data_IF_385429012692
#
_entry.id   IF_385429012692
#
_cell.length_a   1.000
_cell.length_b   1.000
_cell.length_c   1.000
_cell.angle_alpha   90.00
_cell.angle_beta   90.00
_cell.angle_gamma   90.00
#
_symmetry.space_group_name_H-M   'P 1'
#
loop_
_entity.id
_entity.type
_entity.pdbx_description
1 polymer ?
#
# COMPACT_ATOMS: atom_id res chain seq x y z
N UNK A 1 12.29 -17.98 5.51
CA UNK A 1 12.91 -17.21 4.79
C UNK A 1 12.56 -15.91 5.33
N UNK A 2 13.30 -15.13 6.12
CA UNK A 2 13.31 -14.00 6.64
C UNK A 2 12.75 -12.69 5.43
N UNK A 3 11.85 -12.86 5.42
CA UNK A 3 11.03 -11.57 5.10
C UNK A 3 11.63 -10.19 5.31
N UNK A 4 12.38 -9.88 5.13
CA UNK A 4 12.96 -8.39 5.45
C UNK A 4 11.78 -7.28 5.26
N UNK A 5 11.16 -7.47 6.41
CA UNK A 5 9.90 -5.84 6.40
C UNK A 5 10.78 -4.63 5.63
N UNK A 6 10.25 -4.23 4.34
CA UNK A 6 11.32 -3.38 4.05
C UNK A 6 10.69 -2.47 4.20
N UNK A 7 9.18 -1.87 5.11
CA UNK A 7 8.79 -0.69 5.64
C UNK A 7 9.43 -0.45 6.76
N UNK A 8 10.48 -1.03 7.39
CA UNK A 8 10.97 -0.24 8.96
C UNK A 8 12.54 0.17 8.80
N UNK A 9 12.87 0.27 7.51
CA UNK A 9 14.62 0.45 7.57
C UNK A 9 14.68 1.92 7.27
N UNK A 10 14.99 2.67 8.67
CA UNK A 10 15.54 4.12 8.77
C UNK A 10 15.27 5.19 8.42
N UNK A 11 14.20 5.99 9.17
CA UNK A 11 13.70 7.07 8.66
C UNK A 11 14.92 8.33 9.11
N UNK A 12 16.33 7.91 8.26
CA UNK A 12 16.99 9.32 8.27
C UNK A 12 16.92 10.03 7.26
N UNK A 13 16.94 11.56 7.68
CA UNK A 13 16.85 12.42 6.76
C UNK A 13 17.33 12.55 5.97
N UNK A 14 18.99 12.30 5.83
CA UNK A 14 19.59 11.78 4.67
C UNK A 14 19.87 11.11 3.44
N UNK A 15 19.27 9.92 4.09
CA UNK A 15 18.46 8.85 2.84
C UNK A 15 17.29 9.43 2.57
N UNK A 16 16.72 10.13 3.01
CA UNK A 16 15.65 10.72 2.00
C UNK A 16 15.94 11.57 1.28
N UNK A 17 16.91 12.48 1.23
CA UNK A 17 17.18 13.50 0.69
C UNK A 17 18.52 13.33 -0.38
N UNK A 18 18.92 12.10 -0.58
CA UNK A 18 19.91 10.97 -1.13
C UNK A 18 18.54 10.54 -2.36
N UNK A 19 17.77 9.74 -1.75
CA UNK A 19 16.81 9.34 -2.84
C UNK A 19 15.94 10.48 -3.98
N UNK A 20 15.73 11.55 -3.45
CA UNK A 20 14.99 12.62 -3.70
C UNK A 20 16.29 13.25 -4.66
N UNK A 21 17.04 13.80 -4.38
CA UNK A 21 18.10 14.06 -5.42
C UNK A 21 18.37 13.19 -6.19
N UNK A 22 17.90 11.54 -6.42
CA UNK A 22 18.74 10.19 -7.48
C UNK A 22 17.07 10.69 -8.47
N UNK A 23 15.82 10.87 -7.84
CA UNK A 23 14.76 11.34 -8.27
C UNK A 23 14.62 12.45 -8.93
N UNK A 24 14.93 13.47 -8.56
CA UNK A 24 14.73 14.92 -9.58
C UNK A 24 16.16 15.00 -10.39
N UNK A 25 17.27 14.35 -10.48
CA UNK A 25 18.35 14.25 -11.53
C UNK A 25 17.95 13.59 -12.44
N UNK A 26 16.84 12.38 -12.51
CA UNK A 26 16.22 11.24 -13.24
C UNK A 26 15.32 12.03 -14.13
N UNK A 27 14.40 12.51 -13.44
CA UNK A 27 13.29 13.84 -13.71
C UNK A 27 13.96 14.85 -14.77
N UNK A 28 15.14 15.19 -14.62
CA UNK A 28 15.69 16.28 -15.45
C UNK A 28 16.20 16.21 -16.59
N UNK A 29 17.01 14.54 -16.72
CA UNK A 29 17.44 13.52 -17.83
C UNK A 29 16.07 13.47 -18.55
N UNK A 30 15.27 12.67 -18.03
CA UNK A 30 13.79 12.76 -18.88
C UNK A 30 13.09 13.83 -19.73
N UNK A 31 13.49 14.75 -19.04
CA UNK A 31 12.51 16.29 -19.75
C UNK A 31 13.49 16.79 -20.30
N UNK A 32 14.98 16.44 -20.47
CA UNK A 32 16.01 17.20 -21.48
C UNK A 32 16.65 18.32 -20.57
N UNK A 33 16.56 18.71 -19.43
CA UNK A 33 16.65 20.02 -18.91
C UNK A 33 17.95 20.10 -19.26
N UNK A 34 18.45 21.24 -19.81
CA UNK A 34 19.73 22.30 -19.80
C UNK A 34 20.67 22.27 -18.40
N UNK A 35 21.71 22.70 -17.95
CA UNK A 35 22.02 22.77 -16.94
C UNK A 35 21.77 23.95 -15.91
N UNK A 36 20.92 25.45 -16.64
CA UNK A 36 20.61 26.26 -16.05
C UNK A 36 19.04 25.80 -15.23
N UNK A 37 18.04 24.62 -15.91
CA UNK A 37 16.96 24.46 -15.81
C UNK A 37 16.95 23.57 -15.02
N UNK A 38 18.16 22.97 -15.10
CA UNK A 38 18.10 21.56 -14.03
C UNK A 38 18.76 21.81 -12.39
N UNK A 39 19.40 23.22 -12.78
CA UNK A 39 20.02 23.85 -11.16
C UNK A 39 18.84 24.56 -10.28
N UNK A 40 17.73 24.90 -11.21
CA UNK A 40 16.19 25.10 -10.50
C UNK A 40 15.20 24.35 -9.94
N UNK A 41 15.75 23.34 -10.90
CA UNK A 41 14.59 21.83 -10.26
C UNK A 41 14.95 21.68 -9.24
N UNK A 42 16.42 21.02 -9.24
CA UNK A 42 16.79 20.38 -7.98
C UNK A 42 16.60 20.72 -6.61
N UNK A 43 15.92 22.07 -6.45
CA UNK A 43 15.57 22.69 -5.27
C UNK A 43 14.33 22.57 -4.58
N UNK A 44 13.94 21.45 -4.59
CA UNK A 44 12.38 21.95 -4.00
C UNK A 44 12.01 22.55 -2.58
N UNK A 45 11.21 23.44 -2.77
CA UNK A 45 10.94 24.20 -1.80
C UNK A 45 10.13 23.76 -0.51
N UNK A 46 9.22 23.00 -0.59
CA UNK A 46 9.09 21.87 0.81
C UNK A 46 9.89 20.71 0.61
N UNK A 47 10.39 20.14 1.78
CA UNK A 47 10.80 18.62 1.85
C UNK A 47 9.93 17.50 1.07
N UNK A 48 10.71 16.35 1.05
CA UNK A 48 10.05 15.38 0.42
C UNK A 48 9.19 14.82 1.28
N UNK A 49 7.63 14.55 0.79
CA UNK A 49 6.65 13.86 1.72
C UNK A 49 6.65 12.43 0.91
N UNK A 50 7.77 11.47 1.98
CA UNK A 50 8.02 10.28 1.25
C UNK A 50 7.26 9.54 2.37
N UNK A 51 5.90 8.46 1.59
CA UNK A 51 5.09 7.55 2.17
C UNK A 51 6.13 6.37 1.91
N UNK A 52 6.29 5.21 2.76
CA UNK A 52 6.81 4.07 2.92
C UNK A 52 6.25 3.27 3.43
N UNK A 53 5.38 2.25 2.48
CA UNK A 53 4.76 1.55 2.74
C UNK A 53 5.41 -0.08 2.31
N UNK A 54 5.57 -0.87 3.54
CA UNK A 54 5.97 -2.14 3.69
C UNK A 54 5.46 -3.34 2.36
N UNK A 55 4.62 -3.23 2.36
CA UNK A 55 3.47 -4.48 1.84
C UNK A 55 2.21 -3.64 1.65
N UNK A 56 2.26 -2.44 0.24
CA UNK A 56 1.47 -1.41 0.41
C UNK A 56 -0.05 -2.30 0.21
N UNK A 57 0.19 -3.33 -0.78
CA UNK A 57 -0.56 -4.03 -1.33
C UNK A 57 -1.07 -5.45 -1.69
N UNK A 58 -1.88 -6.81 -1.23
CA UNK A 58 -1.73 -7.83 -1.30
C UNK A 58 -1.40 -8.08 -2.51
N UNK A 59 -1.03 -9.29 -3.44
CA UNK A 59 -1.00 -9.75 -4.56
C UNK A 59 -1.92 -10.68 -4.70
N UNK A 60 -2.48 -10.97 -5.55
CA UNK A 60 -3.25 -12.35 -5.98
C UNK A 60 -3.28 -13.15 -5.24
N UNK A 61 -2.16 -14.03 -5.28
CA UNK A 61 -1.80 -15.03 -5.11
C UNK A 61 -1.88 -15.70 -3.39
N UNK A 62 -1.60 -14.02 -2.56
CA UNK A 62 -1.49 -13.69 -1.34
C UNK A 62 -3.07 -13.50 -0.36
N UNK A 63 -4.21 -13.25 -1.52
CA UNK A 63 -5.21 -13.21 -1.18
C UNK A 63 -6.49 -14.91 -0.56
N UNK A 64 -7.42 -14.45 0.16
CA UNK A 64 -8.13 -15.40 0.91
C UNK A 64 -9.70 -14.91 0.71
N UNK A 65 -10.42 -16.32 0.90
CA UNK A 65 -11.79 -16.26 0.67
C UNK A 65 -12.56 -15.85 1.79
N UNK A 66 -13.34 -15.25 1.11
CA UNK A 66 -14.48 -14.72 2.56
C UNK A 66 -14.90 -15.96 3.85
N UNK A 67 -14.63 -17.15 3.15
CA UNK A 67 -14.84 -18.61 3.93
C UNK A 67 -13.67 -18.35 4.99
N UNK A 68 -12.59 -18.20 4.58
CA UNK A 68 -11.34 -18.72 5.36
C UNK A 68 -11.05 -17.67 6.07
N UNK A 69 -11.94 -16.50 5.76
CA UNK A 69 -11.66 -15.04 6.47
C UNK A 69 -12.73 -14.95 7.65
N UNK A 70 -13.68 -15.99 7.82
CA UNK A 70 -14.67 -16.18 8.53
C UNK A 70 -14.22 -17.02 10.19
N UNK A 71 -14.35 -16.72 11.13
CA UNK A 71 -14.40 -17.55 12.11
C UNK A 71 -15.41 -17.79 12.86
N UNK A 72 -16.51 -18.61 12.84
CA UNK A 72 -17.57 -19.00 13.20
C UNK A 72 -18.31 -19.20 14.51
N UNK A 73 -16.70 -19.84 15.15
CA UNK A 73 -16.94 -19.62 16.96
C UNK A 73 -16.83 -18.40 17.58
N UNK A 74 -15.99 -17.65 16.86
CA UNK A 74 -16.36 -16.10 17.37
C UNK A 74 -17.23 -15.12 17.29
N UNK A 75 -17.38 -15.32 16.15
CA UNK A 75 -18.31 -14.34 15.15
C UNK A 75 -17.44 -13.22 13.97
N UNK A 76 -16.18 -13.57 14.19
CA UNK A 76 -15.59 -12.85 13.64
C UNK A 76 -14.90 -12.85 12.74
N UNK A 77 -14.83 -11.94 11.53
CA UNK A 77 -14.50 -12.30 9.63
C UNK A 77 -13.78 -10.53 9.83
N UNK A 78 -12.58 -11.20 9.09
CA UNK A 78 -11.86 -10.43 8.40
C UNK A 78 -12.65 -9.74 7.03
N UNK A 79 -12.20 -8.52 6.90
CA UNK A 79 -12.47 -7.90 5.49
C UNK A 79 -11.28 -7.05 4.86
N UNK A 80 -11.51 -6.88 4.15
CA UNK A 80 -10.10 -5.91 3.38
C UNK A 80 -10.08 -6.44 1.35
N UNK A 81 -9.22 -5.62 1.17
CA UNK A 81 -8.97 -6.06 -0.70
C UNK A 81 -8.23 -7.40 -0.46
N UNK A 82 -7.23 -7.87 0.08
CA UNK A 82 -6.86 -9.27 0.16
C UNK A 82 -7.37 -10.24 0.97
N UNK A 83 -8.83 -9.74 0.57
CA UNK A 83 -10.11 -10.89 0.51
C UNK A 83 -11.26 -10.67 -0.91
N UNK A 84 -11.20 -10.06 -1.60
CA UNK A 84 -11.76 -9.82 -2.50
C UNK A 84 -10.88 -10.06 -3.98
N UNK A 85 -11.44 -10.22 -5.11
CA UNK A 85 -11.32 -10.55 -6.44
C UNK A 85 -10.78 -9.32 -6.52
N UNK A 86 -10.85 -8.52 -6.46
CA UNK A 86 -9.85 -7.30 -6.74
C UNK A 86 -8.96 -6.52 -5.66
N UNK A 87 -7.60 -7.48 -5.30
CA UNK A 87 -6.70 -6.48 -4.19
C UNK A 87 -5.84 -5.48 -4.87
N UNK A 88 -5.51 -4.40 -3.82
CA UNK A 88 -4.40 -3.45 -3.98
C UNK A 88 -5.64 -2.07 -5.06
N UNK A 89 -7.11 -2.54 -4.53
CA UNK A 89 -7.95 -1.33 -4.42
C UNK A 89 -9.27 -0.83 -3.50
N UNK A 90 -9.26 0.07 -3.83
CA UNK A 90 -10.56 0.91 -2.58
C UNK A 90 -11.96 -0.02 -2.68
N UNK A 91 -12.50 -0.60 -4.12
CA UNK A 91 -13.55 -1.22 -4.69
C UNK A 91 -13.31 -2.80 -4.24
N UNK A 92 -12.22 -3.25 -4.37
CA UNK A 92 -12.14 -4.43 -3.68
C UNK A 92 -12.22 -4.16 -1.75
N UNK A 93 -11.57 -3.33 -1.69
CA UNK A 93 -11.92 -3.34 0.28
C UNK A 93 -13.65 -3.31 0.67
N UNK A 94 -14.40 -2.21 -0.46
CA UNK A 94 -15.70 -2.12 -0.29
C UNK A 94 -16.60 -3.49 -0.30
N UNK A 95 -16.36 -3.95 -1.59
CA UNK A 95 -16.70 -5.10 -2.04
C UNK A 95 -16.40 -6.26 -0.70
N UNK A 96 -14.92 -6.45 -0.02
CA UNK A 96 -15.23 -7.37 0.92
C UNK A 96 -15.55 -7.12 2.17
N UNK A 97 -15.99 -5.65 2.80
CA UNK A 97 -16.66 -5.26 3.93
C UNK A 97 -18.05 -5.77 3.59
N UNK A 98 -18.73 -5.58 2.23
CA UNK A 98 -20.41 -5.98 1.98
C UNK A 98 -20.54 -7.65 2.04
N UNK A 99 -19.65 -8.22 1.67
CA UNK A 99 -19.84 -10.14 1.92
C UNK A 99 -19.14 -10.50 3.39
N UNK A 100 -18.24 -9.59 3.77
CA UNK A 100 -18.31 -9.68 5.23
C UNK A 100 -19.34 -9.51 6.26
N UNK A 101 -20.34 -8.40 5.89
CA UNK A 101 -21.31 -8.01 6.72
C UNK A 101 -22.83 -9.01 6.60
N UNK A 102 -22.70 -9.43 5.43
CA UNK A 102 -23.65 -10.39 4.68
C UNK A 102 -23.76 -12.03 5.48
N UNK A 103 -22.35 -12.42 5.49
CA UNK A 103 -22.08 -13.50 5.81
C UNK A 103 -21.82 -13.51 7.34
N UNK A 104 -21.31 -12.56 8.38
CA UNK A 104 -21.46 -12.59 9.49
C UNK A 104 -23.10 -12.29 9.84
N UNK A 105 -24.17 -11.74 9.00
CA UNK A 105 -25.79 -11.47 9.59
C UNK A 105 -26.16 -12.40 9.41
N UNK A 106 -25.78 -13.44 8.33
CA UNK A 106 -26.46 -14.83 7.73
C UNK A 106 -26.08 -15.51 9.42
N UNK A 107 -24.99 -15.64 9.80
CA UNK A 107 -24.64 -16.52 10.54
C UNK A 107 -25.26 -16.12 12.01
N UNK A 108 -25.33 -14.71 12.47
CA UNK A 108 -25.97 -14.73 13.19
C UNK A 108 -27.56 -14.94 13.73
N UNK A 109 -28.53 -14.28 12.24
CA UNK A 109 -29.42 -15.23 12.25
C UNK A 109 -29.60 -16.53 12.70
N UNK A 110 -28.64 -17.27 12.10
CA UNK A 110 -28.42 -18.65 11.77
C UNK A 110 -28.74 -19.50 13.78
N UNK A 111 -28.30 -18.36 14.48
CA UNK A 111 -27.89 -18.90 16.09
C UNK A 111 -28.88 -18.90 16.77
#
# INVERSE_FOLDING_TARGET
GAGTKAGAKSNDPRTEQEIVREVLDDVAKALHLDDQAKSDFVKPTNGPFMQRWGSAFPVASTCISTESAFAPESGLILAGDFTSMRPGTIEGAAESAIDAATKLASHVISL
#
